data_IF_411834131291
#
_entry.id   IF_411834131291
#
_cell.length_a   1.000
_cell.length_b   1.000
_cell.length_c   1.000
_cell.angle_alpha   90.00
_cell.angle_beta   90.00
_cell.angle_gamma   90.00
#
_symmetry.space_group_name_H-M   'P 1'
#
loop_
_entity.id
_entity.type
_entity.pdbx_description
1 polymer ?
#
# COMPACT_ATOMS: atom_id res chain seq x y z
N UNK A 1 9.56 -6.69 -20.28
CA UNK A 1 8.81 -6.42 -19.29
C UNK A 1 7.73 -7.66 -18.11
N UNK A 2 8.11 -7.84 -16.91
CA UNK A 2 8.16 -9.08 -15.87
C UNK A 2 7.09 -8.46 -15.10
N UNK A 3 5.40 -9.01 -14.83
CA UNK A 3 4.75 -8.33 -13.85
C UNK A 3 3.96 -9.11 -12.96
N UNK A 4 4.05 -9.31 -11.95
CA UNK A 4 3.57 -9.68 -10.98
C UNK A 4 1.93 -9.98 -11.00
N UNK A 5 1.44 -11.08 -11.85
CA UNK A 5 0.16 -11.12 -11.97
C UNK A 5 -0.84 -11.90 -11.45
N UNK A 6 -0.34 -12.51 -10.58
CA UNK A 6 -1.09 -13.43 -9.38
C UNK A 6 -1.32 -13.85 -8.38
N UNK A 7 -1.44 -11.94 -7.83
CA UNK A 7 -1.89 -11.25 -6.52
C UNK A 7 -3.25 -11.30 -6.62
N UNK A 8 -3.66 -11.61 -5.61
CA UNK A 8 -5.09 -11.49 -5.17
C UNK A 8 -5.63 -10.99 -3.63
N UNK A 9 -4.43 -10.90 -2.64
CA UNK A 9 -4.58 -10.31 -1.67
C UNK A 9 -3.75 -8.92 -1.78
N UNK A 10 -3.28 -8.44 -3.01
CA UNK A 10 -2.70 -6.87 -3.14
C UNK A 10 -3.17 -6.41 -4.64
N UNK A 11 -3.24 -5.47 -4.52
CA UNK A 11 -3.76 -4.48 -5.48
C UNK A 11 -3.41 -3.46 -5.47
N UNK A 12 -2.58 -2.65 -6.38
CA UNK A 12 -2.79 -1.41 -6.36
C UNK A 12 -4.04 -0.94 -7.49
N UNK A 13 -4.61 0.27 -6.46
CA UNK A 13 -6.17 0.44 -6.98
C UNK A 13 -6.30 1.67 -7.64
N UNK A 14 -5.34 2.47 -7.12
CA UNK A 14 -5.42 4.03 -7.92
C UNK A 14 -4.42 4.66 -7.54
N UNK A 15 -3.62 5.86 -8.07
CA UNK A 15 -2.34 6.36 -7.87
C UNK A 15 -2.54 8.01 -8.61
N UNK A 16 -2.70 9.22 -7.78
CA UNK A 16 -2.82 10.55 -8.59
C UNK A 16 -2.03 11.21 -7.01
N UNK A 17 -1.05 12.46 -7.48
CA UNK A 17 -0.77 13.86 -6.84
C UNK A 17 0.18 12.96 -6.05
N UNK A 18 1.39 12.35 -6.42
CA UNK A 18 2.22 11.64 -5.93
C UNK A 18 1.73 10.76 -4.60
N UNK A 19 1.13 9.82 -4.67
CA UNK A 19 0.02 8.80 -4.07
C UNK A 19 -0.10 7.83 -4.44
N UNK A 20 -0.32 6.60 -4.04
CA UNK A 20 -0.96 5.43 -4.50
C UNK A 20 -2.17 4.81 -3.29
N UNK A 21 -2.94 4.31 -4.05
CA UNK A 21 -3.71 3.66 -3.21
C UNK A 21 -3.66 2.35 -3.47
N UNK A 22 -3.12 1.09 -2.43
CA UNK A 22 -3.51 0.05 -2.34
C UNK A 22 -4.05 -0.68 -1.29
N UNK A 23 -4.86 -1.83 -1.81
CA UNK A 23 -5.49 -3.05 -0.65
C UNK A 23 -4.47 -3.70 -0.77
N UNK A 24 -4.28 -4.39 0.59
CA UNK A 24 -3.67 -5.43 0.85
C UNK A 24 -4.56 -6.44 2.05
N UNK A 25 -4.92 -7.50 1.35
CA UNK A 25 -5.99 -8.32 1.86
C UNK A 25 -7.36 -7.10 2.18
N UNK A 26 -8.21 -6.85 3.48
CA UNK A 26 -8.86 -6.02 3.44
C UNK A 26 -8.01 -4.56 4.01
N UNK A 27 -6.91 -4.71 4.06
CA UNK A 27 -6.69 -3.34 4.16
C UNK A 27 -6.43 -2.05 3.13
N UNK A 28 -6.98 -1.37 3.40
CA UNK A 28 -6.45 0.15 2.26
C UNK A 28 -5.52 1.02 2.83
N UNK A 29 -4.25 0.91 1.92
CA UNK A 29 -3.01 2.26 2.35
C UNK A 29 -3.25 3.06 1.43
N UNK A 30 -3.04 4.37 2.33
CA UNK A 30 -2.48 5.34 0.92
C UNK A 30 -1.29 5.30 1.69
N UNK A 31 0.05 5.34 0.21
CA UNK A 31 1.33 5.40 0.44
C UNK A 31 1.85 6.46 -0.61
N UNK A 32 2.97 7.21 -0.13
CA UNK A 32 3.91 8.26 -1.39
C UNK A 32 4.55 7.79 -2.15
N UNK A 33 4.37 8.00 -3.34
CA UNK A 33 5.23 7.48 -4.55
C UNK A 33 5.65 8.40 -5.51
N UNK A 34 6.62 9.12 -5.30
CA UNK A 34 7.33 10.33 -5.99
C UNK A 34 7.14 10.26 -7.69
N UNK A 35 7.15 8.58 -8.35
CA UNK A 35 7.06 8.53 -9.73
C UNK A 35 5.26 8.53 -9.87
N UNK A 36 4.58 9.13 -9.16
CA UNK A 36 3.59 9.23 -9.66
C UNK A 36 3.35 10.53 -10.02
N UNK A 37 3.41 11.03 -11.20
CA UNK A 37 3.72 12.59 -11.44
C UNK A 37 2.30 13.05 -11.79
N UNK A 38 1.35 12.46 -12.77
CA UNK A 38 -0.12 13.09 -12.39
C UNK A 38 -1.05 13.54 -11.79
N UNK A 39 -1.73 14.16 -11.99
CA UNK A 39 -2.79 14.71 -11.06
C UNK A 39 -4.34 14.46 -12.08
N UNK A 40 -4.72 13.53 -11.53
CA UNK A 40 -6.03 12.95 -11.92
C UNK A 40 -7.15 13.04 -10.23
N UNK A 41 -7.92 13.17 -10.93
CA UNK A 41 -9.92 12.80 -9.75
C UNK A 41 -9.16 11.95 -9.58
N UNK A 42 -9.46 11.71 -7.77
CA UNK A 42 -9.68 10.66 -7.03
C UNK A 42 -10.93 10.09 -7.13
N UNK A 43 -11.25 9.28 -7.84
CA UNK A 43 -12.99 9.03 -8.09
C UNK A 43 -12.98 8.00 -7.41
N UNK A 44 -11.81 7.07 -7.21
CA UNK A 44 -12.07 5.85 -6.27
C UNK A 44 -12.89 6.26 -4.67
N UNK A 45 -14.26 5.73 -4.39
CA UNK A 45 -14.48 6.14 -3.02
C UNK A 45 -13.62 5.45 -2.14
N UNK A 46 -12.33 4.50 -2.37
CA UNK A 46 -11.56 3.77 -1.74
C UNK A 46 -10.78 4.89 -1.26
N UNK A 47 -10.12 5.71 -1.63
CA UNK A 47 -9.51 6.75 -0.83
C UNK A 47 -10.34 7.50 0.06
N UNK A 48 -11.14 7.64 0.54
CA UNK A 48 -11.99 8.18 1.85
C UNK A 48 -12.27 6.63 2.94
N UNK A 49 -11.67 5.53 2.42
CA UNK A 49 -12.01 4.59 3.34
C UNK A 49 -10.74 3.45 3.61
N UNK A 50 -9.57 4.47 3.60
CA UNK A 50 -8.58 3.75 3.51
C UNK A 50 -8.21 3.67 4.59
N UNK A 51 -7.22 2.97 5.60
CA UNK A 51 -7.62 2.66 7.17
C UNK A 51 -6.38 3.46 7.69
N UNK A 52 -5.11 3.44 6.87
CA UNK A 52 -4.19 4.08 7.43
C UNK A 52 -3.22 4.89 5.90
N UNK A 53 -2.50 6.22 6.16
CA UNK A 53 -2.29 6.72 5.61
C UNK A 53 -0.21 7.09 5.54
N UNK A 54 0.62 7.07 5.31
CA UNK A 54 1.74 7.51 5.16
C UNK A 54 2.18 8.83 4.77
N UNK A 55 2.31 9.39 6.28
CA UNK A 55 2.98 10.76 5.68
C UNK A 55 4.40 11.13 5.91
N UNK A 56 5.15 11.67 4.68
CA UNK A 56 6.42 11.80 4.63
C UNK A 56 6.97 13.13 5.45
N UNK A 57 8.13 12.89 6.40
CA UNK A 57 8.53 14.19 7.24
C UNK A 57 9.68 14.41 5.60
N UNK A 58 9.90 15.96 5.98
CA UNK A 58 10.99 16.52 5.11
C UNK A 58 12.31 16.63 5.68
N UNK A 59 12.54 15.91 6.98
CA UNK A 59 13.54 16.13 7.86
C UNK A 59 13.91 14.25 7.99
N UNK A 60 13.31 13.58 7.02
CA UNK A 60 13.27 12.14 6.65
C UNK A 60 12.60 11.48 7.52
N UNK A 61 12.16 9.76 7.01
CA UNK A 61 11.22 9.32 7.92
C UNK A 61 10.01 9.80 7.26
N UNK A 62 8.96 9.31 8.51
CA UNK A 62 7.65 9.64 8.11
C UNK A 62 6.84 9.37 9.46
N UNK A 63 5.50 8.99 9.35
CA UNK A 63 4.66 8.56 10.14
C UNK A 63 3.31 7.90 9.44
N UNK A 64 2.53 7.31 10.20
CA UNK A 64 1.56 6.76 9.82
C UNK A 64 0.26 7.15 10.45
N UNK A 65 -0.57 7.98 9.84
CA UNK A 65 -1.67 8.31 10.49
C UNK A 65 -2.92 7.21 10.19
N UNK A 66 -3.65 6.78 11.20
CA UNK A 66 -4.53 6.24 11.51
C UNK A 66 -5.49 6.30 11.41
N UNK A 67 -6.69 6.47 9.90
CA UNK A 67 -7.90 6.70 9.14
C UNK A 67 -9.04 6.48 10.37
N UNK A 68 -8.32 4.80 10.12
CA UNK A 68 -9.73 3.83 10.10
C UNK A 68 -9.46 2.45 11.44
N UNK A 69 -9.47 2.00 12.22
CA UNK A 69 -9.40 0.57 12.90
C UNK A 69 -8.27 0.12 11.86
N UNK A 70 -7.07 -0.28 12.87
CA UNK A 70 -6.29 -0.97 11.52
C UNK A 70 -5.63 -1.74 12.45
N UNK A 71 -5.84 -3.51 12.50
CA UNK A 71 -5.41 -4.10 13.17
C UNK A 71 -3.44 -4.07 13.17
N UNK A 72 -2.81 -4.53 14.34
CA UNK A 72 -1.36 -4.37 14.83
C UNK A 72 -0.70 -5.12 13.59
N UNK A 73 -1.22 -6.62 13.12
CA UNK A 73 -0.79 -6.90 12.00
C UNK A 73 -1.82 -7.99 11.16
N UNK A 74 -1.45 -8.04 10.08
CA UNK A 74 -2.59 -8.60 8.84
C UNK A 74 -1.63 -9.86 8.46
N UNK A 75 -2.51 -10.78 8.10
CA UNK A 75 -1.95 -11.90 7.14
C UNK A 75 -2.35 -11.43 5.41
N UNK A 76 -1.34 -11.51 4.45
CA UNK A 76 -1.63 -11.89 2.97
C UNK A 76 -1.47 -13.23 2.65
N UNK A 77 -1.59 -13.34 1.51
CA UNK A 77 -1.25 -14.53 0.50
C UNK A 77 -0.52 -14.44 -0.74
N UNK A 78 0.34 -15.62 -1.32
CA UNK A 78 0.44 -15.83 -3.17
C UNK A 78 0.64 -16.70 -2.90
N UNK A 79 -0.36 -17.42 -3.89
CA UNK A 79 0.17 -19.18 -4.09
C UNK A 79 0.01 -19.63 -2.78
N UNK A 80 1.03 -20.06 -2.68
CA UNK A 80 1.10 -20.92 -1.13
C UNK A 80 1.90 -20.18 0.29
N UNK A 81 2.48 -19.57 -0.06
CA UNK A 81 3.22 -18.31 0.20
C UNK A 81 1.89 -17.72 1.60
N UNK A 82 2.31 -17.35 2.81
CA UNK A 82 1.37 -16.32 3.66
C UNK A 82 2.44 -15.53 4.14
N UNK A 83 2.25 -14.46 4.57
CA UNK A 83 3.11 -13.28 4.70
C UNK A 83 1.81 -12.30 5.86
N UNK A 84 3.26 -12.31 6.97
CA UNK A 84 2.89 -11.25 7.97
C UNK A 84 3.24 -9.63 8.03
N UNK A 85 1.95 -8.76 7.51
CA UNK A 85 2.19 -7.46 7.38
C UNK A 85 1.69 -6.40 8.50
N UNK A 86 2.67 -5.57 8.91
CA UNK A 86 2.42 -4.47 9.82
C UNK A 86 2.81 -3.03 9.32
N UNK A 87 2.04 -2.12 9.73
CA UNK A 87 2.69 -0.52 9.76
C UNK A 87 4.13 -0.70 10.27
N UNK A 88 4.98 -0.20 9.43
CA UNK A 88 6.34 -0.21 10.29
C UNK A 88 6.62 1.47 10.69
N UNK A 89 7.47 1.44 11.03
CA UNK A 89 8.26 3.10 10.98
C UNK A 89 8.37 3.77 10.17
N UNK A 90 9.00 3.54 8.66
CA UNK A 90 8.77 3.48 7.56
C UNK A 90 7.65 3.11 6.47
N UNK A 91 7.14 4.19 5.28
CA UNK A 91 6.43 3.81 4.52
C UNK A 91 6.41 2.19 4.15
N UNK A 92 7.16 1.27 4.24
CA UNK A 92 6.90 0.04 4.03
C UNK A 92 6.17 -0.90 5.12
N UNK A 93 5.20 -2.19 4.41
CA UNK A 93 4.22 -3.05 5.14
C UNK A 93 5.37 -4.14 5.75
N UNK A 94 6.37 -4.05 5.29
CA UNK A 94 7.09 -5.64 4.84
C UNK A 94 7.38 -6.21 3.84
N UNK A 95 6.36 -6.33 2.82
CA UNK A 95 6.60 -7.14 1.48
C UNK A 95 6.74 -5.99 0.45
N UNK A 96 6.95 -6.64 -0.88
CA UNK A 96 7.15 -5.97 -2.06
C UNK A 96 6.86 -7.15 -2.93
N UNK A 97 5.58 -6.63 -3.06
CA UNK A 97 4.45 -7.20 -4.62
C UNK A 97 5.27 -7.28 -5.76
N UNK A 98 5.37 -6.60 -6.24
CA UNK A 98 6.46 -6.31 -7.17
C UNK A 98 8.22 -7.04 -7.70
N UNK A 99 8.55 -7.80 -6.38
CA UNK A 99 9.54 -8.84 -6.40
C UNK A 99 8.62 -10.63 -6.95
N UNK A 100 7.39 -10.42 -6.73
CA UNK A 100 6.98 -11.81 -6.89
C UNK A 100 7.29 -12.45 -8.22
N UNK A 101 7.09 -11.97 -9.42
CA UNK A 101 7.93 -12.57 -10.36
C UNK A 101 9.16 -13.23 -10.76
N UNK A 102 10.02 -12.51 -9.55
CA UNK A 102 11.00 -13.46 -8.94
C UNK A 102 11.11 -15.04 -7.68
N UNK A 103 10.07 -15.29 -7.38
CA UNK A 103 9.69 -16.23 -6.09
C UNK A 103 9.53 -17.70 -6.42
#
# INVERSE_FOLDING_TARGET
MRVAEHWKDYELLDASRGERLERWGDILLIRPDPQVLWDTPRRDPRWKQAHARYHRSNTGGGQWERLRPLPESWQITYGQLRFSLKPMGFKHTGLFPEQAVNW
#
